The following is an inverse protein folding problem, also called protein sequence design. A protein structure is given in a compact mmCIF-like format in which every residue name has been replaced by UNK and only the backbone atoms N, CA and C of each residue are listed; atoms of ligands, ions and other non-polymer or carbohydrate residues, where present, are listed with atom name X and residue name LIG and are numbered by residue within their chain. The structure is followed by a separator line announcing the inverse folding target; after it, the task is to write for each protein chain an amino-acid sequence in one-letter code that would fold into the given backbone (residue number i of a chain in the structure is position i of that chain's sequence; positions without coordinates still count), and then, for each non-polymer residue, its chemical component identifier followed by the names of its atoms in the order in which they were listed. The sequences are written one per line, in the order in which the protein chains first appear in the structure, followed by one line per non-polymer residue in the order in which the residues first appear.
data_IF_015103201975
#
_entry.id   IF_015103201975
#
_cell.length_a   1.000
_cell.length_b   1.000
_cell.length_c   1.000
_cell.angle_alpha   90.00
_cell.angle_beta   90.00
_cell.angle_gamma   90.00
#
_symmetry.space_group_name_H-M   'P 1'
#
loop_
_entity.id
_entity.type
_entity.pdbx_description
1 polymer ?
#
# COMPACT_ATOMS: atom_id res chain seq x y z
N UNK A 1 -42.54 -63.91 39.20
CA UNK A 1 -41.57 -63.78 39.51
C UNK A 1 -41.27 -62.94 39.16
N UNK A 2 -41.41 -61.21 40.34
CA UNK A 2 -41.33 -59.90 40.30
C UNK A 2 -39.76 -59.33 40.23
N UNK A 3 -39.27 -59.13 39.26
CA UNK A 3 -38.13 -58.45 39.73
C UNK A 3 -37.93 -56.78 39.12
N UNK A 4 -38.30 -56.09 39.95
CA UNK A 4 -37.84 -54.65 40.05
C UNK A 4 -36.82 -54.28 39.81
N UNK A 5 -36.37 -53.44 38.84
CA UNK A 5 -34.57 -52.62 38.56
C UNK A 5 -35.11 -50.79 38.98
N UNK A 6 -34.63 -50.56 39.58
CA UNK A 6 -34.43 -49.25 39.85
C UNK A 6 -33.74 -48.59 38.95
N UNK A 7 -33.96 -47.22 37.96
CA UNK A 7 -33.54 -47.01 37.75
C UNK A 7 -32.38 -45.44 38.01
N UNK A 8 -31.60 -46.26 38.25
CA UNK A 8 -30.11 -45.26 39.12
C UNK A 8 -30.17 -44.21 38.07
N UNK A 9 -30.49 -42.71 37.89
CA UNK A 9 -30.05 -41.82 36.82
C UNK A 9 -29.03 -40.87 37.32
N UNK A 10 -27.63 -41.41 36.90
CA UNK A 10 -26.84 -40.53 37.41
C UNK A 10 -26.17 -39.24 36.56
N UNK A 11 -27.00 -38.05 37.02
CA UNK A 11 -27.19 -36.84 36.72
C UNK A 11 -25.44 -36.45 36.53
N UNK A 12 -24.83 -36.34 35.58
CA UNK A 12 -23.32 -36.21 35.52
C UNK A 12 -23.23 -34.70 34.97
N UNK A 13 -22.91 -34.00 36.65
CA UNK A 13 -22.57 -32.67 36.37
C UNK A 13 -21.33 -32.40 35.66
N UNK A 14 -20.81 -31.68 34.84
CA UNK A 14 -19.73 -31.44 34.26
C UNK A 14 -19.19 -30.15 35.30
N UNK A 15 -18.34 -29.88 36.17
CA UNK A 15 -17.43 -29.09 36.62
C UNK A 15 -16.49 -27.85 35.23
N UNK A 16 -16.85 -27.43 34.56
CA UNK A 16 -16.54 -26.25 33.60
C UNK A 16 -15.35 -25.79 34.30
N UNK A 17 -14.03 -26.18 34.25
CA UNK A 17 -12.80 -25.34 34.66
C UNK A 17 -12.35 -24.63 33.39
N UNK A 18 -12.91 -23.35 33.22
CA UNK A 18 -12.53 -22.93 32.48
C UNK A 18 -11.17 -21.90 33.30
N UNK A 19 -10.03 -21.93 32.42
CA UNK A 19 -8.82 -21.22 32.62
C UNK A 19 -9.25 -19.76 33.11
N UNK A 20 -8.85 -19.56 34.08
CA UNK A 20 -8.51 -18.01 33.89
C UNK A 20 -7.62 -17.53 33.44
N UNK A 21 -7.81 -16.93 32.57
CA UNK A 21 -6.61 -16.21 31.39
C UNK A 21 -6.88 -14.33 32.30
N UNK A 22 -5.70 -14.66 33.01
CA UNK A 22 -5.59 -13.46 33.46
C UNK A 22 -4.92 -12.91 32.81
N UNK A 23 -5.74 -11.66 33.38
CA UNK A 23 -5.94 -10.44 32.18
C UNK A 23 -4.39 -9.46 31.83
N UNK A 24 -3.61 -9.83 31.08
CA UNK A 24 -2.58 -9.27 30.78
C UNK A 24 -2.89 -8.50 29.43
N UNK A 25 -3.29 -7.74 29.21
CA UNK A 25 -4.40 -7.14 28.15
C UNK A 25 -5.04 -5.57 28.52
N UNK A 26 -4.55 -4.98 29.40
CA UNK A 26 -5.49 -3.34 29.51
C UNK A 26 -4.53 -2.64 29.14
N UNK A 27 -2.89 -2.46 29.49
CA UNK A 27 -2.09 -1.86 29.34
C UNK A 27 -1.56 -1.53 27.83
N UNK A 28 -1.82 -2.65 26.74
CA UNK A 28 -1.32 -3.04 25.33
C UNK A 28 -2.11 -2.10 24.72
N UNK A 29 -3.33 -1.98 24.64
CA UNK A 29 -4.47 -1.28 23.85
C UNK A 29 -4.21 -0.15 23.99
N UNK A 30 -3.57 0.78 24.96
CA UNK A 30 -3.80 2.06 25.19
C UNK A 30 -2.64 2.65 24.23
N UNK A 31 -1.80 2.10 23.99
CA UNK A 31 -0.03 2.39 23.74
C UNK A 31 -0.88 2.30 22.21
N UNK A 32 -1.49 1.98 21.00
CA UNK A 32 -1.51 1.75 19.92
C UNK A 32 -1.51 2.81 19.27
N UNK A 33 -2.56 3.85 19.78
CA UNK A 33 -4.08 4.55 19.06
C UNK A 33 -2.97 5.99 18.90
N UNK A 34 -1.33 5.94 19.54
CA UNK A 34 -1.17 7.35 19.41
C UNK A 34 0.35 7.02 18.68
N UNK A 35 0.30 5.89 18.08
CA UNK A 35 1.89 5.38 16.95
C UNK A 35 1.45 5.09 16.11
N UNK A 36 0.39 5.15 15.36
CA UNK A 36 0.37 5.33 13.90
C UNK A 36 -0.09 6.63 13.34
N UNK A 37 0.14 6.90 12.38
CA UNK A 37 -0.68 8.41 11.44
C UNK A 37 -2.22 7.64 11.08
N UNK A 38 -2.33 6.65 10.54
CA UNK A 38 -3.26 5.72 9.94
C UNK A 38 -4.38 6.23 10.93
N UNK A 39 -5.48 6.46 10.73
CA UNK A 39 -7.12 5.72 11.26
C UNK A 39 -7.29 4.73 11.07
N UNK A 40 -7.98 3.77 12.42
CA UNK A 40 -8.10 2.04 11.45
C UNK A 40 -9.34 2.71 10.26
N UNK A 41 -10.10 3.47 10.53
CA UNK A 41 -11.08 3.86 9.52
C UNK A 41 -10.61 3.77 8.00
N UNK A 42 -9.42 4.30 8.20
CA UNK A 42 -8.60 4.35 6.37
C UNK A 42 -7.95 3.22 6.34
N UNK A 43 -7.18 2.30 7.09
CA UNK A 43 -6.71 1.43 6.76
C UNK A 43 -8.34 -0.05 6.93
N UNK A 44 -9.30 0.15 7.11
CA UNK A 44 -10.46 -0.91 6.72
C UNK A 44 -10.57 0.06 4.95
N UNK A 45 -10.74 1.34 4.91
CA UNK A 45 -11.43 1.37 3.90
C UNK A 45 -10.53 1.10 2.99
N UNK A 46 -9.11 1.27 3.09
CA UNK A 46 -8.37 0.49 1.50
C UNK A 46 -8.24 -0.80 1.50
N UNK A 47 -8.63 -1.63 2.99
CA UNK A 47 -8.78 -2.80 2.67
C UNK A 47 -10.15 -3.37 1.80
N UNK A 48 -11.32 -2.89 1.81
CA UNK A 48 -12.87 -2.45 1.42
C UNK A 48 -12.32 -2.54 0.11
N UNK A 49 -11.31 -1.15 -0.50
CA UNK A 49 -11.34 -0.79 -1.67
C UNK A 49 -10.65 -1.92 -2.72
N UNK A 50 -9.48 -2.47 -1.93
CA UNK A 50 -8.67 -3.49 -2.36
C UNK A 50 -10.15 -4.61 -2.65
N UNK A 51 -10.38 -4.64 -2.28
CA UNK A 51 -11.52 -6.30 -1.64
C UNK A 51 -12.13 -5.88 -2.95
N UNK A 52 -13.22 -4.89 -3.36
CA UNK A 52 -13.78 -4.64 -4.46
C UNK A 52 -13.30 -4.33 -5.49
N UNK A 53 -11.87 -4.07 -5.82
CA UNK A 53 -11.33 -4.05 -7.25
C UNK A 53 -10.90 -5.41 -7.35
N UNK A 54 -10.42 -6.24 -6.47
CA UNK A 54 -10.01 -7.50 -6.70
C UNK A 54 -11.57 -8.50 -7.12
N UNK A 55 -12.33 -8.67 -6.37
CA UNK A 55 -13.79 -9.03 -6.72
C UNK A 55 -14.08 -8.43 -8.29
N UNK A 56 -13.74 -7.16 -8.63
CA UNK A 56 -14.65 -6.87 -10.12
C UNK A 56 -13.66 -7.58 -10.60
N UNK A 57 -12.28 -7.59 -10.84
CA UNK A 57 -11.41 -8.51 -11.14
C UNK A 57 -11.78 -9.88 -11.86
N UNK A 58 -11.74 -10.77 -10.68
CA UNK A 58 -12.14 -12.11 -10.52
C UNK A 58 -13.80 -12.22 -11.31
N UNK A 59 -14.73 -11.07 -11.10
CA UNK A 59 -15.65 -11.38 -11.72
C UNK A 59 -16.08 -11.12 -13.40
N UNK A 60 -14.68 -10.40 -13.70
CA UNK A 60 -14.46 -9.79 -15.20
C UNK A 60 -13.90 -11.06 -15.86
N UNK A 61 -12.37 -11.79 -15.49
CA UNK A 61 -12.32 -13.19 -15.29
C UNK A 61 -11.18 -13.54 -15.00
N UNK A 62 -11.58 -14.64 -14.11
CA UNK A 62 -10.35 -15.16 -13.23
C UNK A 62 -9.73 -15.69 -13.71
N UNK A 63 -9.19 -16.32 -14.94
CA UNK A 63 -8.38 -17.12 -15.23
C UNK A 63 -7.06 -16.03 -15.66
N UNK A 64 -7.64 -14.94 -16.55
CA UNK A 64 -6.78 -13.91 -17.42
C UNK A 64 -6.53 -12.86 -15.78
N UNK A 65 -6.77 -13.13 -14.55
CA UNK A 65 -6.65 -12.14 -13.82
C UNK A 65 -6.55 -12.58 -12.49
N UNK A 66 -6.56 -14.24 -12.19
CA UNK A 66 -6.48 -14.59 -11.10
C UNK A 66 -5.31 -14.63 -10.34
N UNK A 67 -4.17 -14.05 -11.19
CA UNK A 67 -2.93 -13.56 -10.54
C UNK A 67 -2.51 -12.59 -10.99
N UNK A 68 -3.64 -11.11 -10.39
CA UNK A 68 -3.45 -10.08 -10.15
C UNK A 68 -3.57 -9.86 -8.61
N UNK A 69 -2.62 -8.82 -7.99
CA UNK A 69 -2.98 -9.07 -6.87
C UNK A 69 -2.93 -7.18 -6.58
N UNK A 70 -4.20 -7.33 -6.08
CA UNK A 70 -4.32 -6.10 -5.71
C UNK A 70 -3.86 -5.34 -4.35
N UNK A 71 -2.71 -4.50 -3.72
CA UNK A 71 -2.49 -3.79 -2.57
C UNK A 71 -3.11 -1.88 -2.83
N UNK A 72 -4.06 -1.98 -1.25
CA UNK A 72 -4.17 -0.70 -1.43
C UNK A 72 -3.83 0.37 0.08
N UNK A 73 -2.94 1.50 -0.47
CA UNK A 73 -2.22 2.02 0.69
C UNK A 73 -2.29 3.71 0.51
N UNK A 74 -3.35 4.20 1.36
CA UNK A 74 -3.72 5.86 1.47
C UNK A 74 -4.35 6.10 0.13
N UNK A 75 -5.34 5.34 -0.76
CA UNK A 75 -5.72 5.86 -1.72
C UNK A 75 -4.91 5.78 -3.12
N UNK A 76 -3.55 4.69 -3.14
CA UNK A 76 -2.74 4.13 -4.45
C UNK A 76 -3.40 2.81 -4.30
N UNK A 77 -3.53 2.34 -5.48
CA UNK A 77 -3.81 1.24 -5.77
C UNK A 77 -2.63 0.35 -6.68
N UNK A 78 -1.73 -0.62 -6.05
CA UNK A 78 -0.62 -0.97 -6.57
C UNK A 78 -1.57 -1.92 -7.29
N UNK A 79 -1.28 -2.61 -8.39
CA UNK A 79 -1.30 -4.06 -9.47
C UNK A 79 -0.27 -4.41 -9.67
N UNK A 80 -0.42 -5.53 -9.61
CA UNK A 80 0.99 -6.38 -9.54
C UNK A 80 0.56 -7.71 -9.58
N UNK A 81 1.61 -8.52 -10.33
CA UNK A 81 1.26 -10.24 -10.76
C UNK A 81 1.11 -10.05 -12.46
N UNK A 82 0.84 -10.74 -13.06
CA UNK A 82 1.16 -11.06 -14.22
C UNK A 82 -0.32 -11.14 -14.97
N UNK A 83 -0.83 -10.83 -16.43
CA UNK A 83 -1.47 -11.25 -17.52
C UNK A 83 -0.78 -11.99 -18.49
N UNK A 84 -1.92 -12.46 -19.47
CA UNK A 84 -1.17 -12.95 -20.91
C UNK A 84 -1.22 -11.79 -22.12
N UNK A 85 -1.62 -10.78 -21.87
CA UNK A 85 -1.92 -9.48 -22.95
C UNK A 85 -1.16 -8.50 -22.38
N UNK A 86 -1.32 -7.57 -23.29
CA UNK A 86 -1.65 -5.95 -22.83
C UNK A 86 -2.91 -5.40 -22.59
N UNK A 87 -3.64 -5.81 -22.97
CA UNK A 87 -5.36 -5.86 -23.04
C UNK A 87 -5.85 -6.08 -21.99
N UNK A 88 -5.37 -6.79 -21.20
CA UNK A 88 -5.78 -7.30 -20.08
C UNK A 88 -5.07 -6.54 -18.62
N UNK A 89 -3.87 -6.09 -18.96
CA UNK A 89 -3.53 -5.11 -18.10
C UNK A 89 -3.79 -3.57 -18.04
N UNK A 90 -4.04 -3.25 -19.67
CA UNK A 90 -5.06 -2.14 -19.19
C UNK A 90 -6.41 -2.19 -18.53
N UNK A 91 -7.16 -3.27 -19.04
CA UNK A 91 -8.64 -3.58 -18.23
C UNK A 91 -8.11 -3.78 -16.45
N UNK A 92 -7.17 -4.35 -16.33
CA UNK A 92 -7.08 -4.43 -14.89
C UNK A 92 -6.94 -3.24 -14.08
N UNK A 93 -5.97 -1.81 -14.86
CA UNK A 93 -6.14 -0.54 -14.65
C UNK A 93 -7.25 -0.07 -14.18
N UNK A 94 -7.88 0.10 -15.77
CA UNK A 94 -9.39 0.54 -15.56
C UNK A 94 -10.04 0.10 -14.60
N UNK A 95 -10.49 -1.33 -14.05
CA UNK A 95 -11.61 -1.42 -13.12
C UNK A 95 -10.51 -0.94 -11.77
N UNK A 96 -9.63 -0.39 -11.68
CA UNK A 96 -8.96 -0.06 -10.67
C UNK A 96 -8.83 1.43 -10.24
N UNK A 97 -9.68 1.92 -11.62
CA UNK A 97 -9.87 3.15 -11.71
C UNK A 97 -11.19 3.55 -11.12
N UNK A 98 -12.11 2.17 -11.54
CA UNK A 98 -13.38 2.35 -11.34
C UNK A 98 -13.92 2.75 -9.94
N UNK A 99 -13.08 2.14 -8.77
CA UNK A 99 -13.12 2.11 -7.20
C UNK A 99 -13.48 3.52 -6.65
N UNK A 100 -14.02 3.33 -5.68
CA UNK A 100 -14.90 4.89 -5.43
C UNK A 100 -13.67 5.77 -5.06
N UNK A 101 -12.47 5.26 -4.31
CA UNK A 101 -11.78 5.62 -3.61
C UNK A 101 -10.44 6.04 -4.08
N UNK A 102 -10.07 5.19 -5.31
CA UNK A 102 -9.30 5.59 -6.05
C UNK A 102 -8.74 6.70 -6.54
N UNK A 103 -6.85 6.70 -5.69
CA UNK A 103 -6.57 8.11 -6.11
C UNK A 103 -6.06 8.02 -6.69
N UNK A 104 -4.86 7.11 -6.97
CA UNK A 104 -3.75 6.76 -7.71
C UNK A 104 -3.60 5.51 -8.43
N UNK A 105 -3.13 5.09 -9.47
CA UNK A 105 -2.93 3.37 -9.70
C UNK A 105 -1.56 3.48 -10.39
N UNK A 106 -0.54 2.23 -9.30
CA UNK A 106 0.84 1.85 -10.10
C UNK A 106 0.38 0.56 -10.54
N UNK A 107 0.63 0.68 -11.92
CA UNK A 107 0.20 -0.49 -12.82
C UNK A 107 1.79 -1.64 -12.92
N UNK A 108 1.96 -2.20 -12.29
CA UNK A 108 2.95 -3.41 -12.18
C UNK A 108 3.05 -4.39 -12.77
N UNK A 109 1.95 -4.80 -13.36
CA UNK A 109 0.94 -6.19 -14.17
C UNK A 109 2.44 -6.28 -15.15
N UNK A 110 2.92 -7.86 -15.06
CA UNK A 110 3.66 -8.00 -16.11
C UNK A 110 2.90 -9.05 -17.20
N UNK A 111 3.65 -8.63 -18.21
CA UNK A 111 2.85 -9.18 -19.61
C UNK A 111 3.51 -10.54 -20.07
N UNK A 112 3.35 -12.12 -19.28
CA UNK A 112 4.53 -12.83 -19.60
C UNK A 112 3.02 -14.73 -19.85
N UNK A 113 3.70 -15.49 -20.08
CA UNK A 113 2.96 -16.12 -20.42
C UNK A 113 2.81 -17.40 -19.36
N UNK A 114 1.94 -18.52 -18.95
CA UNK A 114 1.61 -18.82 -18.16
C UNK A 114 2.97 -19.68 -17.38
N UNK A 115 3.44 -19.55 -15.65
CA UNK A 115 4.90 -20.50 -15.97
C UNK A 115 5.70 -19.93 -14.61
N UNK A 116 5.21 -21.39 -13.73
CA UNK A 116 5.83 -21.74 -12.55
C UNK A 116 5.41 -21.32 -11.39
N UNK A 117 4.48 -21.89 -10.44
CA UNK A 117 4.14 -21.28 -9.25
C UNK A 117 4.73 -21.41 -8.18
N UNK A 118 6.43 -21.76 -8.31
CA UNK A 118 7.50 -21.96 -7.42
C UNK A 118 7.62 -20.21 -7.30
N UNK A 119 7.47 -19.04 -7.73
CA UNK A 119 8.04 -17.63 -7.65
C UNK A 119 6.82 -16.84 -6.09
N UNK A 120 6.02 -17.35 -5.94
CA UNK A 120 4.97 -16.75 -5.31
C UNK A 120 5.46 -16.46 -3.93
N UNK A 121 5.96 -18.84 -3.67
CA UNK A 121 6.12 -18.85 -2.16
C UNK A 121 7.45 -18.27 -1.78
N UNK A 122 8.19 -17.40 -3.05
CA UNK A 122 9.63 -17.02 -2.70
C UNK A 122 9.08 -15.45 -2.17
N UNK A 123 8.41 -15.01 -2.85
CA UNK A 123 7.76 -13.34 -2.78
C UNK A 123 7.46 -13.05 -1.30
N UNK A 124 6.91 -14.37 -0.52
CA UNK A 124 5.90 -14.34 0.58
C UNK A 124 7.15 -14.09 1.62
N UNK A 125 8.02 -15.01 1.42
CA UNK A 125 8.94 -15.16 2.55
C UNK A 125 10.18 -13.45 1.88
N UNK A 126 10.20 -13.18 1.01
CA UNK A 126 10.87 -12.19 1.02
C UNK A 126 10.03 -10.94 1.54
N UNK A 127 8.42 -10.77 1.05
CA UNK A 127 7.96 -10.04 1.59
C UNK A 127 8.08 -9.65 3.81
N UNK A 128 8.15 -11.28 3.76
CA UNK A 128 8.00 -10.88 5.65
C UNK A 128 9.30 -11.02 6.03
N UNK A 129 10.33 -10.90 5.57
CA UNK A 129 11.79 -11.02 5.93
C UNK A 129 12.00 -9.15 5.34
N UNK A 130 11.62 -8.43 4.47
CA UNK A 130 11.87 -7.30 4.54
C UNK A 130 10.76 -6.40 5.71
N UNK A 131 9.48 -6.87 5.61
CA UNK A 131 8.79 -5.83 6.65
C UNK A 131 9.56 -6.61 8.24
N UNK A 132 10.28 -7.75 8.73
CA UNK A 132 11.05 -8.05 9.60
C UNK A 132 11.79 -6.85 9.86
N UNK A 133 12.72 -6.78 8.77
CA UNK A 133 13.75 -5.53 8.78
C UNK A 133 13.64 -4.05 9.31
N UNK A 134 12.30 -4.16 8.52
CA UNK A 134 12.21 -2.46 8.56
C UNK A 134 11.33 -2.50 9.78
N UNK A 135 10.80 -3.67 11.09
CA UNK A 135 10.23 -3.44 11.96
C UNK A 135 11.81 -3.25 13.02
N UNK A 136 12.44 -4.02 12.73
CA UNK A 136 14.05 -3.84 13.38
C UNK A 136 14.83 -2.65 13.45
N UNK A 137 14.35 -1.85 12.16
CA UNK A 137 14.97 -0.86 12.31
C UNK A 137 14.71 0.64 12.94
N UNK A 138 15.74 1.24 13.73
CA UNK A 138 15.23 2.63 14.09
C UNK A 138 15.18 3.69 13.70
N UNK A 139 15.78 3.74 12.22
CA UNK A 139 15.50 4.48 11.29
C UNK A 139 14.26 4.83 10.79
N UNK A 140 13.42 3.50 10.71
CA UNK A 140 12.53 3.23 9.76
C UNK A 140 10.99 3.32 10.93
N UNK A 141 10.19 3.86 10.53
CA UNK A 141 8.77 3.79 11.07
C UNK A 141 7.94 3.00 10.73
N UNK A 142 8.51 1.39 10.71
CA UNK A 142 7.43 0.53 9.65
C UNK A 142 6.32 0.55 9.61
N UNK A 143 5.46 0.62 10.66
CA UNK A 143 3.99 0.78 10.60
C UNK A 143 3.47 2.08 9.57
N UNK A 144 4.31 2.67 9.15
CA UNK A 144 3.70 4.05 7.98
C UNK A 144 4.19 3.33 6.47
N UNK A 145 4.42 2.23 6.70
CA UNK A 145 4.99 1.55 5.08
C UNK A 145 4.27 -0.12 5.13
N UNK A 146 3.61 -0.11 3.91
CA UNK A 146 3.30 -1.42 3.15
C UNK A 146 4.30 -2.21 2.36
N UNK A 147 4.22 -3.49 2.18
CA UNK A 147 5.30 -3.88 1.47
C UNK A 147 4.66 -4.76 0.79
N UNK A 148 4.91 -5.08 -0.52
CA UNK A 148 4.43 -5.89 -1.33
C UNK A 148 5.71 -6.67 -2.43
N UNK A 149 5.83 -7.82 -2.87
CA UNK A 149 6.91 -8.20 -3.82
C UNK A 149 6.49 -9.25 -4.69
N UNK A 150 6.50 -8.97 -6.02
CA UNK A 150 6.51 -9.87 -7.31
C UNK A 150 7.69 -10.27 -7.55
N UNK A 151 8.12 -11.59 -8.04
CA UNK A 151 9.64 -11.73 -8.95
C UNK A 151 10.55 -11.15 -8.40
N UNK A 152 10.47 -10.92 -7.10
CA UNK A 152 11.51 -10.57 -6.54
C UNK A 152 11.96 -8.80 -6.23
N UNK A 153 11.02 -8.37 -7.34
CA UNK A 153 10.72 -6.88 -7.17
C UNK A 153 9.49 -6.28 -5.44
N UNK A 154 10.60 -5.82 -4.78
CA UNK A 154 10.09 -5.09 -3.75
C UNK A 154 9.46 -3.62 -4.15
N UNK A 155 7.95 -3.24 -3.49
CA UNK A 155 7.07 -2.48 -3.77
C UNK A 155 6.93 -1.79 -2.67
N UNK A 156 7.41 -0.49 -2.04
CA UNK A 156 7.15 0.23 -1.19
C UNK A 156 6.18 1.15 -1.11
N UNK A 157 4.78 1.19 -0.45
CA UNK A 157 3.73 2.42 -0.24
C UNK A 157 3.55 2.81 1.03
N UNK A 158 3.15 4.46 1.21
CA UNK A 158 2.50 4.39 2.83
C UNK A 158 3.45 5.70 2.47
N UNK A 159 3.69 6.24 3.64
CA UNK A 159 4.11 7.32 3.69
C UNK A 159 5.12 7.82 4.75
N UNK A 160 6.53 8.14 4.53
CA UNK A 160 7.62 8.43 5.08
C UNK A 160 7.36 9.78 5.97
N UNK A 161 8.00 10.17 6.91
CA UNK A 161 8.28 11.13 7.43
C UNK A 161 9.30 11.97 7.22
N UNK A 162 10.02 11.46 6.40
CA UNK A 162 11.45 12.29 5.79
C UNK A 162 11.99 11.67 4.33
N UNK A 163 12.60 12.00 3.64
CA UNK A 163 13.19 11.68 2.16
C UNK A 163 14.32 10.65 3.21
N UNK A 164 15.16 10.50 4.22
CA UNK A 164 16.11 9.87 4.65
C UNK A 164 15.52 8.67 4.85
N UNK A 165 14.27 8.63 6.00
CA UNK A 165 13.33 7.68 6.83
C UNK A 165 13.20 6.61 4.74
N UNK A 166 12.50 7.47 3.86
CA UNK A 166 12.28 6.71 2.71
C UNK A 166 13.63 6.30 1.98
N UNK A 167 14.71 6.45 2.35
CA UNK A 167 15.99 6.15 1.46
C UNK A 167 16.61 4.96 2.78
N UNK A 168 16.43 4.98 4.13
CA UNK A 168 16.73 4.26 4.66
C UNK A 168 15.58 2.60 4.21
N UNK A 169 14.31 3.01 4.62
CA UNK A 169 13.66 2.04 4.29
C UNK A 169 13.80 1.20 2.95
N UNK A 170 14.51 2.12 1.58
CA UNK A 170 14.82 1.04 0.61
C UNK A 170 15.80 0.34 0.76
N UNK A 171 17.02 0.88 1.33
CA UNK A 171 18.44 0.32 1.98
C UNK A 171 18.07 -1.07 2.79
N UNK A 172 16.89 -0.70 3.80
CA UNK A 172 16.66 -2.11 4.06
C UNK A 172 15.51 -3.05 3.56
N UNK A 173 14.99 -2.96 2.67
CA UNK A 173 14.56 -3.77 1.78
C UNK A 173 15.49 -4.06 0.70
N UNK A 174 16.28 -3.62 0.43
CA UNK A 174 17.57 -3.99 -0.58
C UNK A 174 18.44 -5.53 -0.30
N UNK A 175 18.64 -5.16 1.16
CA UNK A 175 19.71 -5.78 1.82
C UNK A 175 18.87 -7.41 1.65
N UNK A 176 17.96 -7.85 1.56
CA UNK A 176 16.84 -8.58 1.77
C UNK A 176 17.72 -9.94 0.81
N UNK A 177 17.91 -10.76 1.11
CA UNK A 177 18.12 -11.86 0.27
C UNK A 177 16.93 -12.33 -0.88
N UNK A 178 17.44 -12.24 -2.52
CA UNK A 178 15.97 -12.70 -3.50
C UNK A 178 15.11 -11.21 -4.45
N UNK A 179 15.80 -10.51 -3.35
CA UNK A 179 15.13 -8.88 -3.97
C UNK A 179 16.45 -8.30 -4.92
N UNK A 180 15.46 -8.24 -5.98
CA UNK A 180 16.30 -7.62 -7.24
C UNK A 180 16.32 -6.45 -7.51
N UNK A 181 14.94 -5.69 -7.13
CA UNK A 181 15.03 -4.61 -7.15
C UNK A 181 14.20 -3.80 -6.25
N UNK A 182 14.22 -2.92 -5.69
CA UNK A 182 12.92 -1.27 -4.78
C UNK A 182 12.64 -0.88 -5.53
N UNK A 183 11.12 -0.68 -5.73
CA UNK A 183 10.29 0.52 -6.52
C UNK A 183 9.42 1.16 -4.93
N UNK A 184 9.69 2.39 -5.37
CA UNK A 184 8.60 3.20 -4.17
C UNK A 184 7.71 3.75 -4.62
N UNK A 185 6.97 3.76 -4.13
CA UNK A 185 5.22 4.75 -4.21
C UNK A 185 5.22 5.30 -2.85
N UNK A 186 5.95 5.48 -2.08
CA UNK A 186 5.67 5.59 -0.50
C UNK A 186 5.73 7.71 -0.81
N UNK A 187 4.84 8.13 -0.30
CA UNK A 187 4.73 9.64 -0.44
C UNK A 187 5.38 10.50 0.92
N UNK A 188 6.05 11.32 1.13
CA UNK A 188 6.96 12.15 2.16
C UNK A 188 5.94 12.89 2.45
N UNK A 189 5.93 12.88 4.09
CA UNK A 189 4.52 13.82 4.63
C UNK A 189 5.09 15.43 4.55
N UNK A 190 3.72 15.87 3.82
CA UNK A 190 4.51 17.06 4.28
C UNK A 190 4.58 17.68 5.35
N UNK A 191 5.48 18.76 5.78
CA UNK A 191 6.03 19.34 7.36
C UNK A 191 4.55 20.14 7.24
N UNK A 192 3.54 20.02 8.28
CA UNK A 192 2.40 20.83 8.70
C UNK A 192 3.54 22.01 8.61
N UNK A 193 2.39 23.22 7.85
CA UNK A 193 2.76 24.20 7.79
C UNK A 193 3.41 25.14 6.54
N UNK A 194 3.61 24.34 5.22
CA UNK A 194 3.32 24.83 4.19
C UNK A 194 2.25 25.12 3.38
N UNK A 195 1.62 26.27 3.65
CA UNK A 195 0.56 27.73 3.28
C UNK A 195 1.28 26.59 1.30
N UNK A 196 0.17 26.33 0.97
CA UNK A 196 0.31 26.11 -0.89
C UNK A 196 0.92 26.98 -1.20
N UNK A 197 1.79 27.99 -2.36
CA UNK A 197 2.27 28.99 -2.74
C UNK A 197 0.62 29.83 -3.09
N UNK A 198 0.63 30.86 -2.20
CA UNK A 198 -0.47 31.63 -2.66
C UNK A 198 -0.95 31.57 -3.67
N UNK A 199 -2.44 31.47 -4.49
CA UNK A 199 -1.93 31.30 -5.70
C UNK A 199 -2.54 32.51 -6.26
N UNK A 200 -1.34 33.65 -6.48
CA UNK A 200 -1.09 34.71 -7.22
C UNK A 200 -2.03 35.48 -7.78
N UNK A 201 -2.82 35.94 -7.17
CA UNK A 201 -3.92 36.49 -7.80
C UNK A 201 -3.75 37.50 -8.47
N UNK A 202 -3.26 37.73 -9.63
CA UNK A 202 -2.76 37.97 -11.00
C UNK A 202 -3.94 39.48 -10.72
N UNK A 203 -4.03 40.68 -9.77
CA UNK A 203 -4.67 41.40 -9.66
C UNK A 203 -5.60 42.06 -11.32
N UNK A 204 -6.62 41.28 -11.59
CA UNK A 204 -6.99 41.60 -12.55
C UNK A 204 -7.30 43.54 -13.06
N UNK A 205 -6.46 43.89 -13.52
CA UNK A 205 -5.90 45.20 -14.08
C UNK A 205 -6.44 45.46 -15.16
N UNK A 206 -7.14 46.61 -15.04
CA UNK A 206 -8.30 47.17 -16.54
C UNK A 206 -7.52 47.02 -17.94
N UNK A 207 -7.88 46.55 -19.08
CA UNK A 207 -7.21 46.31 -19.99
C UNK A 207 -6.66 47.13 -20.88
N UNK A 208 -6.82 48.55 -19.99
CA UNK A 208 -6.68 49.65 -20.94
C UNK A 208 -5.31 50.39 -20.79
N UNK A 209 -4.59 49.71 -19.96
CA UNK A 209 -3.32 50.67 -20.06
C UNK A 209 -1.89 50.18 -20.45
N UNK A 210 -1.92 49.18 -21.35
CA UNK A 210 -0.72 48.28 -22.59
C UNK A 210 -0.64 49.01 -23.89
N UNK A 211 -0.87 50.06 -23.30
CA UNK A 211 -0.39 51.33 -24.91
C UNK A 211 0.93 51.51 -24.54
N UNK A 212 2.76 50.98 -24.34
CA UNK A 212 3.24 51.55 -24.83
C UNK A 212 4.32 50.37 -25.08
N UNK A 213 5.27 51.28 -26.68
CA UNK A 213 5.92 50.28 -27.62
C UNK A 213 7.00 49.37 -26.80
N UNK A 214 7.43 47.94 -27.88
CA UNK A 214 8.10 47.53 -27.07
C UNK A 214 9.77 47.90 -27.02
N UNK A 215 10.42 47.63 -26.07
CA UNK A 215 11.55 47.96 -26.15
C UNK A 215 12.46 46.50 -26.74
N UNK A 216 13.73 46.51 -27.56
CA UNK A 216 14.17 45.48 -28.10
C UNK A 216 15.09 45.70 -27.15
N UNK A 217 15.07 44.52 -26.35
CA UNK A 217 16.49 43.88 -26.15
C UNK A 217 16.36 42.52 -25.79
N UNK A 218 16.33 41.52 -26.72
CA UNK A 218 16.79 40.25 -26.65
C UNK A 218 18.81 40.13 -25.85
N UNK A 219 18.46 38.97 -24.99
CA UNK A 219 19.60 37.88 -24.88
C UNK A 219 18.98 36.86 -24.37
N UNK A 220 19.47 35.95 -25.17
CA UNK A 220 20.37 35.25 -25.35
C UNK A 220 20.63 34.31 -24.11
N UNK A 221 20.12 33.27 -23.23
CA UNK A 221 20.90 31.94 -23.35
C UNK A 221 20.39 31.10 -22.56
N UNK A 222 20.95 29.71 -22.90
CA UNK A 222 19.87 28.68 -22.22
C UNK A 222 19.12 27.65 -21.85
N UNK A 223 18.54 27.10 -22.95
CA UNK A 223 17.74 25.71 -22.26
C UNK A 223 18.21 25.01 -21.10
N UNK A 224 17.39 24.21 -19.89
CA UNK A 224 16.88 24.11 -18.94
C UNK A 224 16.81 22.34 -19.52
N UNK A 225 17.49 21.62 -19.79
CA UNK A 225 17.54 19.86 -19.38
C UNK A 225 16.96 19.73 -18.27
N UNK A 226 15.65 18.59 -18.87
CA UNK A 226 15.03 17.64 -17.38
C UNK A 226 15.89 16.58 -16.69
N UNK A 227 17.03 16.34 -15.90
CA UNK A 227 17.39 15.19 -15.37
C UNK A 227 16.11 14.61 -14.49
N UNK A 228 15.78 12.85 -14.95
CA UNK A 228 15.33 12.27 -14.09
C UNK A 228 16.46 11.41 -13.48
N UNK A 229 16.30 11.12 -12.26
CA UNK A 229 17.42 9.85 -11.98
C UNK A 229 16.59 8.66 -11.40
N UNK A 230 16.50 7.31 -11.57
CA UNK A 230 16.58 5.89 -11.18
C UNK A 230 17.78 5.78 -10.22
N UNK A 231 17.50 5.01 -9.20
CA UNK A 231 17.70 4.63 -8.03
C UNK A 231 17.99 2.73 -8.21
#
# INVERSE_FOLDING_TARGET
MSLRLPALMLAATLPLTGCVVAAVGAGAAVGVAAVQDRTMGEVLDDSTNGAEIKAKLISDDAEKFGEVDVEVANGLVLLSGRVNAPEDRVKAESVAWSASRTQDVANEIRIEPPGGFIANVSDEIISGRVRARLIGSKSVKSVNFNVETYNGVVYLLGIARSADELRHAAEEASYVSGVKQVVSYVRIREPRGTVPPEQVQVPQGDPASYQSAPDTSYGTDADAELISVSY
#
